data_IF_768136190038
#
_entry.id   IF_768136190038
#
_cell.length_a   1.000
_cell.length_b   1.000
_cell.length_c   1.000
_cell.angle_alpha   90.00
_cell.angle_beta   90.00
_cell.angle_gamma   90.00
#
_symmetry.space_group_name_H-M   'P 1'
#
loop_
_entity.id
_entity.type
_entity.pdbx_description
1 polymer ?
#
# COMPACT_ATOMS: atom_id res chain seq x y z
N UNK A 1 0.33 42.11 30.46
CA UNK A 1 -0.32 41.29 29.93
C UNK A 1 -0.48 40.68 28.47
N UNK A 2 0.14 39.59 28.24
CA UNK A 2 0.62 39.94 26.21
C UNK A 2 -0.70 39.26 26.25
N UNK A 3 -1.36 39.71 25.09
CA UNK A 3 -2.26 39.43 24.11
C UNK A 3 -1.45 38.44 23.17
N UNK A 4 -1.26 37.43 23.42
CA UNK A 4 -0.46 36.56 22.38
C UNK A 4 -1.23 36.44 21.06
N UNK A 5 -0.67 36.88 20.17
CA UNK A 5 -1.35 36.90 18.60
C UNK A 5 -1.43 35.56 18.62
N UNK A 6 -2.44 35.14 17.93
CA UNK A 6 -3.39 33.89 17.97
C UNK A 6 -2.15 33.35 16.75
N UNK A 7 -1.44 32.20 16.95
CA UNK A 7 -0.41 31.75 15.60
C UNK A 7 -1.56 31.37 14.80
N UNK A 8 -1.24 32.01 13.85
CA UNK A 8 -1.74 31.73 11.74
C UNK A 8 -1.21 31.46 11.00
N UNK A 9 -1.38 30.25 9.68
CA UNK A 9 -0.99 29.54 9.60
C UNK A 9 -1.01 30.39 8.13
N UNK A 10 0.02 30.75 7.15
CA UNK A 10 0.12 31.80 6.35
C UNK A 10 -0.42 31.47 5.37
N UNK A 11 -0.86 32.64 3.91
CA UNK A 11 -1.82 31.55 3.53
C UNK A 11 -0.91 31.50 1.81
N UNK A 12 0.41 31.20 2.18
CA UNK A 12 1.29 30.54 0.83
C UNK A 12 2.09 29.13 1.58
N UNK A 13 1.24 29.33 2.75
CA UNK A 13 2.08 27.63 3.13
C UNK A 13 0.57 26.76 3.46
N UNK A 14 -0.04 27.12 2.52
CA UNK A 14 -1.40 25.96 2.41
C UNK A 14 -2.46 25.76 1.16
N UNK A 15 -3.15 25.09 0.49
CA UNK A 15 -3.87 25.25 -0.57
C UNK A 15 -4.77 24.13 0.04
N UNK A 16 -6.42 25.10 -0.23
CA UNK A 16 -7.35 25.22 0.23
C UNK A 16 -8.25 24.02 -1.56
N UNK A 17 -8.55 22.74 -1.30
CA UNK A 17 -8.76 21.55 -2.18
C UNK A 17 -10.06 21.17 -1.88
N UNK A 18 -11.01 21.93 -2.97
CA UNK A 18 -12.70 21.29 -2.46
C UNK A 18 -13.27 20.02 -2.83
N UNK A 19 -14.10 19.34 -1.92
CA UNK A 19 -13.53 17.64 -1.94
C UNK A 19 -14.92 17.84 -3.40
N UNK A 20 -15.20 17.17 -4.52
CA UNK A 20 -16.01 17.00 -5.32
C UNK A 20 -16.50 15.20 -4.79
N UNK A 21 -15.89 14.62 -4.42
CA UNK A 21 -16.31 13.09 -4.98
C UNK A 21 -15.85 12.80 -3.57
N UNK A 22 -16.23 11.30 -3.11
CA UNK A 22 -16.36 10.43 -2.04
C UNK A 22 -14.64 10.06 -2.37
N UNK A 23 -13.38 10.56 -2.11
CA UNK A 23 -12.55 9.63 -2.46
C UNK A 23 -11.61 9.64 -0.92
N UNK A 24 -10.66 8.50 -1.26
CA UNK A 24 -9.47 8.87 0.06
C UNK A 24 -8.67 10.13 -0.32
N UNK A 25 -8.17 10.84 1.05
CA UNK A 25 -7.27 11.84 0.84
C UNK A 25 -5.77 11.80 0.32
N UNK A 26 -5.41 10.53 0.08
CA UNK A 26 -4.77 10.47 -0.64
C UNK A 26 -4.67 10.58 -1.70
N UNK A 27 -5.40 9.83 -2.72
CA UNK A 27 -6.12 10.19 -3.84
C UNK A 27 -6.69 11.23 -4.52
N UNK A 28 -7.32 12.11 -3.44
CA UNK A 28 -7.51 13.16 -3.81
C UNK A 28 -6.62 14.43 -3.73
N UNK A 29 -5.42 14.39 -2.76
CA UNK A 29 -4.33 15.18 -2.91
C UNK A 29 -3.59 14.97 -4.07
N UNK A 30 -3.21 13.53 -4.69
CA UNK A 30 -2.66 13.28 -6.01
C UNK A 30 -3.16 13.54 -7.38
N UNK A 31 -4.60 13.60 -7.10
CA UNK A 31 -5.26 14.13 -8.17
C UNK A 31 -5.80 15.52 -8.27
N UNK A 32 -5.36 16.18 -7.53
CA UNK A 32 -5.13 17.97 -6.88
C UNK A 32 -3.57 18.14 -7.85
N UNK A 33 -2.50 17.34 -8.26
CA UNK A 33 -1.80 17.54 -8.68
C UNK A 33 -0.13 17.74 -7.50
N UNK A 34 -0.43 17.52 -5.94
CA UNK A 34 0.36 17.60 -4.83
C UNK A 34 0.39 16.22 -4.84
N UNK A 35 2.16 15.97 -4.06
CA UNK A 35 2.64 15.17 -3.61
C UNK A 35 2.09 14.69 -2.15
N UNK A 36 1.12 13.51 -1.84
CA UNK A 36 0.84 13.19 -0.18
C UNK A 36 1.81 13.50 0.19
N UNK A 37 1.88 13.93 1.76
CA UNK A 37 2.53 14.09 2.62
C UNK A 37 1.40 12.92 3.84
N UNK A 38 1.95 12.55 4.75
CA UNK A 38 1.41 12.09 6.11
C UNK A 38 1.23 12.95 6.65
N UNK A 39 0.01 13.47 7.70
CA UNK A 39 0.66 14.98 8.39
C UNK A 39 0.35 16.19 7.66
N UNK A 40 0.63 16.02 6.95
CA UNK A 40 0.17 17.44 6.31
C UNK A 40 -0.93 18.05 5.59
N UNK A 41 -2.40 17.29 6.03
CA UNK A 41 -3.34 17.19 5.19
C UNK A 41 -4.41 17.27 5.98
N UNK A 42 -5.69 18.14 6.02
CA UNK A 42 -6.62 18.21 7.01
C UNK A 42 -7.91 18.36 6.49
N UNK A 43 -8.64 18.04 6.93
CA UNK A 43 -10.12 17.53 6.75
C UNK A 43 -11.43 18.27 7.19
N UNK A 44 -12.15 18.95 6.19
CA UNK A 44 -12.97 19.67 7.45
C UNK A 44 -14.08 19.01 8.00
N UNK A 45 -14.48 19.15 9.09
CA UNK A 45 -15.52 18.35 10.08
C UNK A 45 -16.70 19.19 9.49
N UNK A 46 -17.27 18.23 8.84
CA UNK A 46 -19.21 18.36 9.02
C UNK A 46 -19.96 17.91 9.77
N UNK A 47 -19.83 17.00 11.49
CA UNK A 47 -20.83 16.24 11.82
C UNK A 47 -19.63 15.79 12.82
N UNK A 48 -20.62 15.84 14.04
CA UNK A 48 -19.75 15.84 15.56
C UNK A 48 -19.12 14.58 14.96
N UNK A 49 -17.99 14.17 15.38
CA UNK A 49 -16.75 12.87 15.85
C UNK A 49 -15.87 13.20 16.66
N UNK A 50 -15.29 12.03 17.42
CA UNK A 50 -14.60 11.81 18.44
C UNK A 50 -13.33 11.80 17.74
N UNK A 51 -12.39 12.67 18.55
CA UNK A 51 -10.79 12.89 17.79
C UNK A 51 -9.97 12.74 19.32
N UNK A 52 -8.76 12.13 18.99
CA UNK A 52 -8.18 12.77 20.25
C UNK A 52 -7.95 13.97 20.27
N UNK A 53 -7.60 14.51 22.02
CA UNK A 53 -7.04 15.80 21.95
C UNK A 53 -6.05 16.15 21.77
N UNK A 54 -5.00 15.14 21.20
CA UNK A 54 -3.50 15.81 21.01
C UNK A 54 -3.48 15.77 19.60
N UNK A 55 -5.09 15.48 18.47
CA UNK A 55 -4.39 16.10 17.27
C UNK A 55 -4.40 17.56 16.73
N UNK A 56 -3.94 17.61 15.67
CA UNK A 56 -3.73 18.97 15.46
C UNK A 56 -4.45 19.16 14.78
N UNK A 57 -5.25 20.68 15.07
CA UNK A 57 -6.76 21.23 14.63
C UNK A 57 -6.09 22.43 13.87
N UNK A 58 -6.80 22.81 12.68
CA UNK A 58 -7.02 24.14 12.13
C UNK A 58 -8.42 24.80 12.14
N UNK A 59 -8.52 25.97 12.79
CA UNK A 59 -9.77 26.78 12.31
C UNK A 59 -9.53 27.64 11.60
N UNK A 60 -10.78 27.89 10.91
CA UNK A 60 -10.93 28.99 9.55
C UNK A 60 -11.70 30.03 10.30
N UNK A 61 -11.90 31.26 10.21
CA UNK A 61 -13.07 32.30 10.98
C UNK A 61 -13.42 32.48 9.51
N UNK A 62 -14.48 32.85 9.21
CA UNK A 62 -15.34 32.58 8.00
C UNK A 62 -15.92 33.49 7.64
N UNK A 63 -15.10 35.00 8.46
CA UNK A 63 -15.62 36.32 7.99
C UNK A 63 -14.43 37.42 7.81
N UNK A 64 -13.03 36.52 8.23
CA UNK A 64 -11.56 36.57 7.63
C UNK A 64 -10.73 36.12 6.76
N UNK A 65 -11.41 34.78 6.67
CA UNK A 65 -11.07 33.98 5.92
C UNK A 65 -9.14 32.88 6.69
N UNK A 66 -8.87 33.87 7.96
CA UNK A 66 -7.80 33.27 8.09
C UNK A 66 -8.06 32.54 9.24
N UNK A 67 -6.97 31.96 8.66
CA UNK A 67 -6.49 30.29 9.98
C UNK A 67 -5.52 30.14 10.79
N UNK A 68 -6.28 29.70 11.57
CA UNK A 68 -5.82 29.93 13.22
C UNK A 68 -5.49 28.67 13.55
N UNK A 69 -4.52 28.43 14.18
CA UNK A 69 -3.44 27.53 14.78
C UNK A 69 -3.07 27.27 15.89
N UNK A 70 -2.66 26.27 16.07
CA UNK A 70 -2.12 26.16 17.67
C UNK A 70 -2.70 26.25 19.16
N UNK A 71 -2.50 26.33 20.65
CA UNK A 71 -3.47 26.73 21.70
C UNK A 71 -4.73 27.31 20.90
N UNK A 72 -4.54 28.46 20.44
CA UNK A 72 -5.51 29.57 20.25
C UNK A 72 -6.51 28.64 19.58
N UNK A 73 -6.28 27.81 18.91
CA UNK A 73 -7.63 26.42 18.77
C UNK A 73 -8.43 25.79 19.32
N UNK A 74 -7.60 25.41 20.81
CA UNK A 74 -7.99 24.80 22.05
C UNK A 74 -9.16 26.08 22.47
N UNK A 75 -8.87 26.90 22.55
CA UNK A 75 -10.01 27.83 23.05
C UNK A 75 -10.88 27.80 22.79
N UNK A 76 -10.50 28.59 21.00
CA UNK A 76 -11.69 28.40 20.18
C UNK A 76 -12.80 27.41 20.51
N UNK A 77 -12.43 26.01 20.76
CA UNK A 77 -13.16 25.01 20.60
C UNK A 77 -13.57 24.47 21.92
N UNK A 78 -13.31 25.39 22.77
CA UNK A 78 -13.51 24.79 24.03
C UNK A 78 -12.75 23.62 24.43
N UNK A 79 -11.71 23.47 24.07
CA UNK A 79 -11.20 22.10 24.12
C UNK A 79 -10.03 22.28 25.50
N UNK A 80 -9.49 23.57 26.36
CA UNK A 80 -8.58 23.72 27.12
C UNK A 80 -8.70 22.91 28.42
N UNK A 81 -7.55 22.26 28.18
CA UNK A 81 -7.26 20.81 29.48
C UNK A 81 -7.45 19.55 29.29
N UNK A 82 -8.21 19.70 27.74
CA UNK A 82 -9.26 18.18 27.59
C UNK A 82 -8.08 16.80 27.11
N UNK A 83 -8.43 15.91 27.80
CA UNK A 83 -8.09 14.63 27.71
C UNK A 83 -8.24 13.54 27.12
N UNK A 84 -7.53 12.76 26.33
CA UNK A 84 -8.02 11.28 25.90
C UNK A 84 -8.94 11.64 24.20
N UNK A 85 -9.96 11.40 24.18
CA UNK A 85 -10.87 11.97 22.97
C UNK A 85 -11.67 12.74 23.42
N UNK A 86 -12.16 13.34 22.67
CA UNK A 86 -13.29 14.64 22.68
C UNK A 86 -14.43 14.82 21.59
N UNK A 87 -15.51 14.78 21.83
CA UNK A 87 -16.12 14.88 21.09
C UNK A 87 -15.89 16.42 20.20
N UNK A 88 -15.91 16.89 18.89
CA UNK A 88 -16.11 18.33 18.36
C UNK A 88 -17.20 18.69 17.31
N UNK A 89 -18.01 19.15 17.66
CA UNK A 89 -19.14 19.54 16.97
C UNK A 89 -19.15 20.75 16.14
N UNK A 90 -18.98 20.85 14.81
CA UNK A 90 -18.99 21.86 13.77
C UNK A 90 -20.24 22.92 14.27
N UNK A 91 -21.06 22.51 14.25
CA UNK A 91 -22.28 22.71 14.53
C UNK A 91 -22.66 23.82 15.60
N UNK A 92 -21.47 23.67 16.98
CA UNK A 92 -21.44 24.47 18.02
C UNK A 92 -20.59 25.50 17.80
N UNK A 93 -19.91 25.76 16.64
CA UNK A 93 -19.10 26.94 16.34
C UNK A 93 -19.40 28.00 15.16
N UNK A 94 -20.74 28.23 14.91
CA UNK A 94 -21.05 28.59 13.45
C UNK A 94 -20.33 29.72 13.06
N UNK A 95 -19.44 30.49 13.56
CA UNK A 95 -18.34 31.25 13.23
C UNK A 95 -17.39 31.14 12.45
N UNK A 96 -16.95 29.74 12.33
CA UNK A 96 -15.77 28.68 11.91
C UNK A 96 -16.17 27.68 11.15
N UNK A 97 -15.15 27.21 10.24
CA UNK A 97 -14.56 26.03 9.42
C UNK A 97 -13.49 25.49 10.41
N UNK A 98 -13.72 23.93 10.80
CA UNK A 98 -13.15 23.50 11.39
C UNK A 98 -12.36 22.17 10.72
N UNK A 99 -11.12 22.43 10.85
CA UNK A 99 -10.41 21.29 9.94
C UNK A 99 -9.47 20.05 10.76
N UNK A 100 -9.34 19.32 11.13
CA UNK A 100 -8.59 17.79 11.85
C UNK A 100 -7.34 17.08 10.54
N UNK A 101 -6.24 17.25 11.72
CA UNK A 101 -5.44 16.39 10.87
C UNK A 101 -5.63 15.18 10.36
N UNK A 102 -5.03 14.62 9.31
CA UNK A 102 -4.93 12.99 9.15
C UNK A 102 -3.84 13.02 8.61
N UNK A 103 -3.19 11.90 9.25
CA UNK A 103 -2.27 10.72 9.16
C UNK A 103 -2.69 9.78 8.44
N UNK A 104 -3.64 9.35 8.28
CA UNK A 104 -4.56 8.30 7.79
C UNK A 104 -4.10 8.62 6.19
N UNK A 105 -3.95 7.53 5.52
CA UNK A 105 -3.71 7.44 3.57
C UNK A 105 -4.65 6.96 3.08
N UNK A 106 -5.95 6.65 4.13
CA UNK A 106 -7.08 6.30 3.76
C UNK A 106 -8.51 7.14 4.01
N UNK A 107 -8.40 7.71 4.79
CA UNK A 107 -9.29 8.60 5.64
C UNK A 107 -10.62 8.93 4.27
N UNK A 108 -11.39 8.37 4.24
CA UNK A 108 -12.40 9.12 3.45
C UNK A 108 -12.70 10.51 3.60
N UNK A 109 -12.38 11.86 2.33
CA UNK A 109 -13.43 13.18 2.09
C UNK A 109 -14.89 13.03 2.16
N UNK A 110 -15.39 13.75 2.49
CA UNK A 110 -16.74 13.87 2.58
C UNK A 110 -17.36 14.84 1.00
N UNK A 111 -17.77 14.65 -0.15
CA UNK A 111 -18.31 15.36 -1.04
C UNK A 111 -18.79 16.92 -0.24
N UNK A 112 -18.41 17.81 -1.21
CA UNK A 112 -18.78 19.26 -0.40
C UNK A 112 -18.05 19.80 0.58
N UNK A 113 -17.20 19.14 1.02
CA UNK A 113 -16.25 19.60 1.77
C UNK A 113 -14.85 20.49 1.65
N UNK A 114 -13.93 21.07 2.41
CA UNK A 114 -12.50 21.34 1.78
C UNK A 114 -11.68 20.35 2.47
N UNK A 115 -11.00 20.35 1.68
CA UNK A 115 -9.46 19.96 2.37
C UNK A 115 -8.54 20.75 3.10
N UNK A 116 -7.47 21.00 3.65
CA UNK A 116 -6.36 22.18 3.50
C UNK A 116 -5.15 21.12 3.82
N UNK A 117 -4.54 21.48 2.81
CA UNK A 117 -3.10 20.95 2.61
C UNK A 117 -2.27 22.00 2.82
N UNK A 118 -1.24 21.56 3.78
CA UNK A 118 -0.07 22.36 4.02
C UNK A 118 1.10 21.80 3.42
N UNK A 119 1.83 22.54 2.62
CA UNK A 119 2.77 22.59 2.13
C UNK A 119 3.70 22.17 2.57
N UNK A 120 4.14 23.15 3.92
CA UNK A 120 5.04 22.84 4.97
C UNK A 120 4.67 23.09 6.20
N UNK A 121 4.87 22.08 7.17
CA UNK A 121 4.26 22.07 8.37
C UNK A 121 4.96 22.97 9.55
N UNK A 122 4.54 24.12 9.71
CA UNK A 122 5.59 25.15 11.04
C UNK A 122 5.88 23.82 11.97
N UNK A 123 7.06 24.58 12.82
CA UNK A 123 7.48 23.54 14.13
C UNK A 123 6.29 23.12 14.87
N UNK A 124 5.52 24.15 15.23
CA UNK A 124 4.70 24.30 16.54
C UNK A 124 3.38 23.03 15.87
N UNK A 125 3.11 22.50 14.74
CA UNK A 125 2.36 21.42 14.08
C UNK A 125 3.15 19.92 13.61
N UNK A 126 4.74 20.35 14.03
CA UNK A 126 5.37 18.68 13.56
C UNK A 126 5.05 18.47 15.23
N UNK A 127 4.96 16.81 15.03
CA UNK A 127 5.11 16.11 15.94
C UNK A 127 6.57 16.37 17.11
N UNK A 128 6.29 16.56 18.46
CA UNK A 128 7.34 16.51 18.96
C UNK A 128 8.09 15.07 19.43
N UNK A 129 8.99 14.45 18.54
CA UNK A 129 9.81 13.43 19.30
C UNK A 129 9.71 13.76 21.01
N UNK A 130 9.06 12.80 21.61
CA UNK A 130 9.21 12.92 23.13
C UNK A 130 10.07 12.78 23.17
N UNK A 131 11.26 12.82 23.93
CA UNK A 131 12.81 12.23 24.64
C UNK A 131 11.95 11.99 25.64
N UNK A 132 11.71 11.45 26.32
CA UNK A 132 11.55 10.60 27.56
C UNK A 132 13.49 10.87 28.32
N UNK A 133 13.43 11.40 29.23
CA UNK A 133 14.71 11.67 29.96
C UNK A 133 16.03 10.35 30.19
N UNK A 134 15.13 9.24 30.08
CA UNK A 134 15.26 7.96 30.26
C UNK A 134 15.90 7.01 28.96
N UNK A 135 16.03 7.74 27.88
CA UNK A 135 16.54 7.19 26.66
C UNK A 135 16.53 5.37 26.07
N UNK A 136 14.83 5.25 26.27
CA UNK A 136 13.73 4.52 25.19
C UNK A 136 12.94 4.87 24.52
N UNK A 137 13.11 4.46 23.62
CA UNK A 137 12.24 4.77 22.37
C UNK A 137 10.60 4.95 22.40
N UNK A 138 9.78 5.85 23.26
CA UNK A 138 8.41 5.55 23.53
C UNK A 138 7.51 5.43 22.12
N UNK A 139 6.90 4.07 22.21
CA UNK A 139 6.36 3.61 20.63
C UNK A 139 4.93 4.20 20.92
N UNK A 140 4.32 5.08 19.78
CA UNK A 140 3.39 5.90 19.98
C UNK A 140 2.17 5.07 18.91
N UNK A 141 2.45 3.71 18.97
CA UNK A 141 1.68 3.14 17.78
C UNK A 141 0.88 1.74 18.22
N UNK A 142 0.40 2.06 19.60
CA UNK A 142 -0.44 1.21 20.38
C UNK A 142 -2.13 2.09 20.31
N UNK A 143 -3.17 1.42 20.28
CA UNK A 143 -4.79 1.93 20.07
C UNK A 143 -4.78 2.30 18.97
N UNK A 144 -5.37 1.54 17.80
CA UNK A 144 -6.39 1.78 17.11
C UNK A 144 -7.49 0.03 16.28
N UNK A 145 -6.94 -0.87 17.63
CA UNK A 145 -8.97 -1.60 17.32
C UNK A 145 -9.58 -1.21 17.63
N UNK A 146 -10.27 -0.45 17.01
CA UNK A 146 -11.93 0.12 17.68
C UNK A 146 -12.60 0.89 16.07
N UNK A 147 -13.10 -0.29 15.04
CA UNK A 147 -14.73 0.34 14.62
C UNK A 147 -15.01 -0.90 13.91
N UNK A 148 -16.27 -1.00 14.33
CA UNK A 148 -17.60 -2.05 14.58
C UNK A 148 -17.76 -2.28 13.39
N UNK A 149 -17.86 -3.81 12.76
CA UNK A 149 -18.50 -4.49 12.41
C UNK A 149 -19.97 -3.82 12.24
N UNK A 150 -21.14 -3.37 11.56
CA UNK A 150 -22.17 -3.91 11.39
C UNK A 150 -22.80 -3.14 10.46
N UNK A 151 -23.40 -3.14 9.36
CA UNK A 151 -24.63 -2.31 8.53
C UNK A 151 -25.19 -3.96 7.60
N UNK A 152 -26.42 -4.12 7.87
CA UNK A 152 -27.19 -5.28 7.65
C UNK A 152 -28.03 -3.88 6.82
N UNK A 153 -28.29 -3.55 5.67
CA UNK A 153 -29.17 -2.86 5.05
C UNK A 153 -29.32 -3.86 3.53
N UNK A 154 -30.74 -4.19 3.34
CA UNK A 154 -31.60 -5.03 2.55
C UNK A 154 -31.27 -4.33 1.37
N UNK A 155 -31.48 -4.23 0.02
CA UNK A 155 -31.87 -4.05 -1.10
C UNK A 155 -33.07 -4.06 -1.74
N UNK A 156 -34.24 -3.20 -1.86
CA UNK A 156 -35.24 -3.50 -2.55
C UNK A 156 -34.79 -2.27 -3.79
N UNK A 157 -35.81 -3.44 -4.75
CA UNK A 157 -35.95 -2.78 -6.06
C UNK A 157 -36.69 -1.57 -5.79
N UNK A 158 -35.88 -0.34 -6.66
CA UNK A 158 -36.90 0.39 -7.64
C UNK A 158 -36.24 1.18 -8.69
N UNK A 159 -36.96 1.19 -9.57
CA UNK A 159 -36.98 1.45 -11.64
C UNK A 159 -35.96 2.94 -11.57
N UNK A 160 -35.05 3.04 -12.98
CA UNK A 160 -34.74 3.89 -13.27
C UNK A 160 -35.45 5.04 -13.97
N UNK A 161 -34.93 5.82 -14.56
CA UNK A 161 -35.67 6.82 -15.92
C UNK A 161 -34.78 7.01 -16.62
N UNK A 162 -34.55 6.93 -17.92
CA UNK A 162 -33.90 7.33 -18.92
C UNK A 162 -34.05 9.01 -19.54
N UNK A 163 -32.97 8.89 -20.45
CA UNK A 163 -33.02 9.95 -21.40
C UNK A 163 -32.52 11.47 -20.95
N UNK A 164 -31.74 12.33 -22.10
CA UNK A 164 -31.21 12.45 -23.41
C UNK A 164 -29.52 13.06 -23.15
N UNK A 165 -28.92 12.45 -24.37
CA UNK A 165 -28.34 13.67 -25.42
C UNK A 165 -27.09 14.32 -24.76
N UNK A 166 -26.17 14.45 -24.89
CA UNK A 166 -24.47 15.53 -25.02
C UNK A 166 -23.55 14.62 -25.65
N UNK A 167 -22.94 14.27 -26.78
CA UNK A 167 -21.70 14.13 -27.14
C UNK A 167 -20.48 15.43 -27.31
N UNK A 168 -20.02 15.23 -26.19
CA UNK A 168 -18.51 16.22 -26.84
C UNK A 168 -17.35 14.99 -26.64
N UNK A 169 -17.23 14.92 -27.51
CA UNK A 169 -15.56 14.55 -27.48
C UNK A 169 -14.43 15.45 -27.28
N UNK A 170 -13.56 15.13 -25.76
CA UNK A 170 -12.68 15.54 -25.37
C UNK A 170 -11.41 14.00 -25.88
N UNK A 171 -10.68 14.36 -26.68
CA UNK A 171 -9.58 13.71 -27.26
C UNK A 171 -8.56 13.42 -25.52
N UNK A 172 -8.41 12.13 -24.70
CA UNK A 172 -7.53 12.04 -23.87
C UNK A 172 -6.05 12.68 -24.44
N UNK A 173 -5.83 13.74 -24.13
CA UNK A 173 -4.51 13.82 -24.29
C UNK A 173 -3.20 12.88 -22.92
N UNK A 174 -2.83 11.71 -23.48
CA UNK A 174 -2.28 11.08 -23.00
C UNK A 174 -0.68 11.14 -23.01
N UNK A 175 -0.70 12.02 -21.43
CA UNK A 175 0.83 12.23 -21.49
C UNK A 175 1.44 11.66 -20.17
N UNK A 176 2.40 10.44 -21.10
CA UNK A 176 2.89 9.52 -20.24
C UNK A 176 2.89 8.41 -21.06
N UNK A 177 4.25 8.29 -21.37
CA UNK A 177 4.47 6.66 -22.70
C UNK A 177 3.93 5.70 -21.38
N UNK A 178 3.68 4.32 -22.14
CA UNK A 178 3.51 3.28 -21.07
C UNK A 178 5.09 2.57 -20.80
N UNK A 179 5.33 2.10 -19.43
CA UNK A 179 6.48 1.34 -19.39
C UNK A 179 7.21 0.38 -20.31
N UNK A 180 7.76 0.70 -21.04
CA UNK A 180 8.62 -0.60 -22.00
C UNK A 180 8.88 -1.68 -21.23
N UNK A 181 9.75 -1.42 -20.21
CA UNK A 181 10.40 -2.92 -19.60
C UNK A 181 9.86 -3.45 -18.04
N UNK A 182 9.61 -4.89 -18.18
CA UNK A 182 9.13 -5.54 -17.18
C UNK A 182 10.11 -6.63 -15.96
N UNK A 183 10.46 -6.25 -15.31
CA UNK A 183 11.45 -7.15 -14.30
C UNK A 183 10.52 -7.74 -13.13
N UNK A 184 10.86 -8.68 -12.84
CA UNK A 184 9.81 -9.76 -11.87
C UNK A 184 10.93 -10.71 -11.38
N UNK A 185 11.10 -10.65 -9.55
CA UNK A 185 11.34 -11.47 -9.00
C UNK A 185 10.68 -12.83 -8.51
N UNK A 186 10.90 -13.37 -8.60
CA UNK A 186 10.26 -14.82 -7.80
C UNK A 186 11.22 -15.48 -6.68
N UNK A 187 10.78 -14.51 -5.66
CA UNK A 187 11.67 -15.77 -4.35
C UNK A 187 10.59 -16.82 -3.91
N UNK A 188 10.77 -18.09 -3.83
CA UNK A 188 10.62 -19.32 -2.76
C UNK A 188 11.09 -19.70 -1.58
N UNK A 189 10.88 -19.59 -0.40
CA UNK A 189 11.36 -20.40 1.02
C UNK A 189 10.93 -21.88 0.43
N UNK A 190 12.25 -22.54 0.86
CA UNK A 190 12.71 -24.09 0.63
C UNK A 190 13.00 -25.13 2.06
N UNK A 191 12.72 -24.40 3.09
CA UNK A 191 12.98 -24.89 4.60
C UNK A 191 11.65 -25.66 4.90
N UNK A 192 11.80 -26.38 6.18
CA UNK A 192 11.02 -27.59 6.29
C UNK A 192 10.02 -27.72 6.32
N UNK A 193 9.36 -26.56 7.08
CA UNK A 193 7.71 -26.56 6.35
C UNK A 193 7.65 -26.45 5.31
N UNK A 194 7.78 -25.68 4.29
CA UNK A 194 7.91 -25.57 3.01
C UNK A 194 8.01 -26.77 2.24
N UNK A 195 8.08 -27.85 2.62
CA UNK A 195 8.06 -28.59 1.53
C UNK A 195 6.87 -29.40 1.49
N UNK A 196 5.80 -29.21 1.82
CA UNK A 196 4.61 -29.90 1.49
C UNK A 196 4.16 -29.26 -0.16
N UNK A 197 4.47 -27.71 0.18
CA UNK A 197 3.83 -26.76 -0.96
C UNK A 197 5.06 -26.76 -2.06
N UNK A 198 6.31 -27.54 -1.82
CA UNK A 198 7.35 -26.97 -2.32
C UNK A 198 6.95 -27.59 -4.31
N UNK A 199 6.51 -28.78 -4.44
CA UNK A 199 6.94 -29.56 -5.69
C UNK A 199 5.39 -28.25 -6.26
N UNK A 200 4.04 -27.85 -5.63
CA UNK A 200 3.60 -27.04 -6.21
C UNK A 200 4.06 -25.56 -6.36
N UNK A 201 4.70 -25.21 -5.21
CA UNK A 201 5.39 -23.65 -6.07
C UNK A 201 6.55 -24.18 -6.83
N UNK A 202 6.82 -24.72 -7.25
CA UNK A 202 8.32 -25.25 -8.43
C UNK A 202 7.06 -25.06 -9.45
N UNK A 203 5.95 -26.11 -9.75
CA UNK A 203 4.79 -26.12 -10.98
C UNK A 203 4.61 -24.71 -11.42
N UNK A 204 4.26 -23.80 -9.88
CA UNK A 204 3.62 -22.23 -9.81
C UNK A 204 4.73 -21.71 -11.01
N UNK A 205 5.80 -21.57 -10.04
CA UNK A 205 6.93 -20.54 -10.98
C UNK A 205 6.78 -21.11 -12.34
N UNK A 206 7.05 -22.29 -12.59
CA UNK A 206 7.61 -22.52 -14.26
C UNK A 206 6.31 -22.10 -14.63
N UNK A 207 4.84 -22.19 -14.86
CA UNK A 207 4.10 -22.00 -15.41
C UNK A 207 3.79 -20.36 -15.67
N UNK A 208 3.89 -19.40 -14.41
CA UNK A 208 4.56 -18.31 -14.50
C UNK A 208 5.17 -17.86 -15.08
N UNK A 209 6.47 -18.45 -15.45
CA UNK A 209 7.58 -18.07 -16.26
C UNK A 209 7.20 -18.36 -17.69
N UNK A 210 6.49 -19.79 -18.02
CA UNK A 210 5.92 -20.00 -18.97
C UNK A 210 4.96 -18.51 -19.94
N UNK A 211 4.18 -18.15 -18.84
CA UNK A 211 3.05 -17.91 -19.29
C UNK A 211 3.32 -16.17 -19.68
N UNK A 212 4.22 -15.74 -18.32
CA UNK A 212 4.50 -14.37 -18.27
C UNK A 212 5.66 -13.82 -19.48
N UNK A 213 6.61 -15.07 -19.92
CA UNK A 213 7.53 -14.82 -20.94
C UNK A 213 6.93 -15.39 -22.19
N UNK A 214 6.19 -15.68 -22.78
CA UNK A 214 5.07 -16.10 -23.94
C UNK A 214 4.21 -15.34 -24.09
N UNK A 215 4.10 -14.37 -23.31
CA UNK A 215 2.94 -13.17 -23.44
C UNK A 215 3.85 -11.58 -23.89
N UNK A 216 4.70 -12.10 -23.65
CA UNK A 216 5.45 -10.26 -23.58
C UNK A 216 6.58 -10.22 -24.98
N UNK A 217 6.66 -9.32 -25.80
CA UNK A 217 7.56 -9.09 -26.64
C UNK A 217 8.66 -8.58 -25.52
N UNK A 218 10.15 -8.68 -26.15
CA UNK A 218 11.95 -8.74 -26.07
C UNK A 218 11.94 -7.95 -24.53
N UNK A 219 11.00 -7.62 -23.65
CA UNK A 219 11.33 -6.74 -22.30
C UNK A 219 10.99 -7.38 -21.03
N UNK A 220 10.38 -8.44 -21.13
CA UNK A 220 10.39 -8.64 -20.15
C UNK A 220 11.29 -10.02 -19.41
N UNK A 221 12.24 -9.33 -18.08
CA UNK A 221 12.75 -10.46 -17.72
C UNK A 221 12.67 -10.49 -15.97
N UNK A 222 13.09 -12.49 -15.90
CA UNK A 222 12.00 -12.70 -14.64
C UNK A 222 14.16 -13.83 -14.17
N UNK A 223 13.59 -13.14 -12.65
CA UNK A 223 14.82 -13.70 -11.60
C UNK A 223 14.05 -14.54 -10.88
N UNK A 224 14.36 -15.95 -10.80
CA UNK A 224 13.85 -17.06 -9.20
C UNK A 224 14.93 -17.04 -8.21
N UNK A 225 14.69 -16.88 -7.20
CA UNK A 225 15.29 -16.55 -5.56
C UNK A 225 15.13 -17.74 -5.43
N UNK A 226 15.50 -19.00 -4.92
CA UNK A 226 15.43 -19.94 -3.43
C UNK A 226 16.42 -19.50 -2.31
N UNK A 227 15.56 -19.67 -1.25
CA UNK A 227 15.99 -19.52 -0.09
C UNK A 227 15.66 -20.49 1.07
N UNK A 228 16.50 -20.40 2.36
CA UNK A 228 16.50 -20.59 3.25
C UNK A 228 16.61 -20.36 4.43
N UNK A 229 17.24 -20.37 5.68
CA UNK A 229 17.98 -20.13 6.88
C UNK A 229 19.18 -19.74 7.13
N UNK A 230 19.48 -19.03 7.92
CA UNK A 230 20.53 -18.30 8.21
C UNK A 230 21.70 -19.53 8.61
N UNK A 231 20.96 -20.42 9.42
CA UNK A 231 21.53 -21.93 9.95
C UNK A 231 22.28 -22.75 8.13
N UNK A 232 21.01 -22.78 7.26
CA UNK A 232 21.71 -23.38 5.99
C UNK A 232 22.84 -22.98 5.43
N UNK A 233 23.33 -21.27 5.49
CA UNK A 233 24.07 -21.06 4.71
C UNK A 233 25.38 -22.35 5.13
N UNK A 234 25.54 -22.62 5.50
CA UNK A 234 26.80 -23.61 5.29
C UNK A 234 26.55 -25.25 5.05
N UNK A 235 25.26 -25.85 5.01
CA UNK A 235 24.73 -26.98 4.77
C UNK A 235 24.23 -27.19 3.12
N UNK A 236 23.78 -25.84 2.74
CA UNK A 236 22.58 -25.78 1.72
C UNK A 236 22.91 -24.56 0.67
N UNK A 237 22.05 -23.31 1.37
CA UNK A 237 22.34 -21.77 0.97
C UNK A 237 21.60 -21.49 2.06
N UNK A 238 21.33 -20.10 2.27
CA UNK A 238 20.97 -19.02 2.81
C UNK A 238 20.32 -18.12 1.33
N UNK A 239 20.30 -18.28 0.64
CA UNK A 239 20.25 -17.86 -0.63
C UNK A 239 20.64 -18.00 -2.20
N UNK A 240 20.24 -18.01 -2.94
CA UNK A 240 20.87 -18.65 -4.37
C UNK A 240 19.64 -17.92 -5.64
N UNK A 241 20.39 -17.21 -6.43
CA UNK A 241 19.24 -16.98 -7.29
C UNK A 241 19.63 -17.19 -8.99
N UNK A 242 18.97 -17.04 -9.90
CA UNK A 242 19.07 -16.91 -11.36
C UNK A 242 19.96 -15.81 -12.11
N UNK A 243 19.66 -14.83 -11.24
CA UNK A 243 19.73 -13.78 -12.23
C UNK A 243 18.92 -13.13 -12.99
N UNK A 244 18.63 -12.10 -13.63
CA UNK A 244 17.91 -11.72 -14.36
C UNK A 244 18.17 -12.02 -15.99
N UNK A 245 16.58 -12.92 -16.20
CA UNK A 245 16.84 -13.75 -17.97
C UNK A 245 15.46 -13.79 -18.41
N UNK A 246 15.73 -13.46 -19.65
CA UNK A 246 14.82 -13.57 -20.41
C UNK A 246 14.33 -15.19 -21.19
N UNK A 247 15.21 -16.04 -20.70
CA UNK A 247 15.59 -17.89 -21.28
C UNK A 247 14.64 -18.22 -19.83
N UNK A 248 13.32 -18.75 -21.00
CA UNK A 248 12.09 -19.95 -20.18
C UNK A 248 13.75 -21.05 -19.87
N UNK A 249 14.25 -21.77 -20.77
CA UNK A 249 15.08 -22.68 -20.28
C UNK A 249 15.70 -23.01 -19.52
N UNK A 250 16.40 -21.53 -19.42
CA UNK A 250 17.34 -21.29 -18.18
C UNK A 250 16.78 -21.21 -16.47
N UNK A 251 15.48 -20.73 -16.87
CA UNK A 251 15.12 -20.33 -15.66
C UNK A 251 14.04 -21.66 -14.99
N UNK A 252 13.46 -22.08 -15.72
CA UNK A 252 13.10 -23.60 -15.59
C UNK A 252 14.40 -24.52 -14.95
N UNK A 253 15.02 -24.65 -15.66
CA UNK A 253 16.45 -25.53 -15.02
C UNK A 253 17.02 -25.01 -14.02
N UNK A 254 16.90 -23.52 -13.58
CA UNK A 254 17.19 -23.60 -12.22
C UNK A 254 16.51 -23.71 -11.02
N UNK A 255 15.23 -23.52 -11.63
CA UNK A 255 14.01 -23.94 -10.56
C UNK A 255 14.53 -25.61 -10.14
N UNK A 256 14.45 -26.43 -12.03
CA UNK A 256 14.85 -28.10 -11.62
C UNK A 256 15.64 -28.28 -10.31
N UNK A 257 16.74 -27.13 -10.27
CA UNK A 257 18.45 -27.54 -9.62
C UNK A 257 18.02 -26.81 -7.96
N UNK A 258 17.14 -26.46 -7.85
CA UNK A 258 16.61 -25.51 -6.23
C UNK A 258 16.74 -27.07 -5.29
N UNK A 259 17.27 -27.20 -4.29
CA UNK A 259 17.64 -28.19 -3.39
C UNK A 259 16.18 -27.70 -2.30
N UNK A 260 16.59 -28.57 -0.97
CA UNK A 260 15.55 -28.51 -0.04
C UNK A 260 16.47 -27.77 1.21
N UNK A 261 16.38 -27.06 2.09
CA UNK A 261 16.84 -26.60 3.24
C UNK A 261 16.53 -26.51 4.75
N UNK A 262 16.51 -26.34 5.79
CA UNK A 262 16.73 -27.04 7.02
C UNK A 262 15.59 -26.19 7.58
N UNK A 263 15.84 -24.59 7.88
CA UNK A 263 15.16 -23.66 8.33
C UNK A 263 15.73 -23.54 10.35
N UNK A 264 15.25 -24.58 10.49
CA UNK A 264 16.75 -24.86 12.13
C UNK A 264 15.07 -23.75 12.98
N UNK A 265 14.53 -22.89 13.03
CA UNK A 265 13.49 -22.49 14.14
C UNK A 265 12.65 -21.84 13.38
N UNK A 266 11.26 -21.48 13.59
CA UNK A 266 10.59 -20.89 13.35
C UNK A 266 10.20 -19.74 12.25
N UNK A 267 10.47 -18.63 12.35
CA UNK A 267 11.17 -17.17 11.50
C UNK A 267 11.86 -18.01 10.53
N UNK A 268 12.12 -17.60 9.43
CA UNK A 268 13.07 -17.88 8.37
C UNK A 268 13.73 -16.50 7.70
N UNK A 269 14.74 -16.50 7.22
CA UNK A 269 15.24 -15.13 6.69
C UNK A 269 14.81 -14.69 5.43
N UNK A 270 13.40 -14.08 5.67
CA UNK A 270 12.79 -13.17 4.94
C UNK A 270 13.38 -11.72 4.49
N UNK A 271 13.53 -11.30 5.99
CA UNK A 271 14.31 -9.52 5.68
C UNK A 271 15.96 -10.00 5.19
N UNK A 272 16.74 -11.11 5.14
CA UNK A 272 18.20 -11.49 4.27
C UNK A 272 17.39 -10.83 3.31
N UNK A 273 16.39 -11.87 2.32
CA UNK A 273 15.57 -11.80 0.95
C UNK A 273 15.51 -10.42 0.76
N UNK A 274 14.81 -9.92 1.43
CA UNK A 274 14.14 -8.22 1.27
C UNK A 274 15.83 -7.73 0.86
N UNK A 275 16.45 -7.53 1.90
CA UNK A 275 17.66 -6.82 1.50
C UNK A 275 18.83 -7.00 0.55
N UNK A 276 18.93 -8.30 0.12
CA UNK A 276 19.37 -8.94 -0.79
C UNK A 276 18.93 -8.80 -2.08
N UNK A 277 17.84 -8.94 -2.38
CA UNK A 277 16.90 -8.29 -3.50
C UNK A 277 17.20 -7.05 -4.30
N UNK A 278 17.12 -5.96 -3.34
CA UNK A 278 17.03 -4.59 -3.66
C UNK A 278 18.83 -4.41 -3.47
N UNK A 279 19.73 -5.41 -4.06
CA UNK A 279 21.06 -5.13 -4.41
C UNK A 279 21.31 -5.70 -6.13
N UNK A 280 19.96 -6.54 -6.70
CA UNK A 280 20.32 -7.10 -8.35
C UNK A 280 19.83 -5.85 -9.26
N UNK A 281 20.80 -6.21 -10.08
CA UNK A 281 20.67 -5.11 -11.43
C UNK A 281 18.92 -4.81 -11.51
N UNK A 282 18.39 -4.02 -11.27
CA UNK A 282 17.04 -3.31 -11.27
C UNK A 282 17.12 -2.61 -12.51
N UNK A 283 16.70 -2.77 -13.52
CA UNK A 283 16.55 -1.74 -14.70
C UNK A 283 15.75 0.04 -13.99
N UNK A 284 16.13 0.77 -14.00
CA UNK A 284 15.63 2.12 -13.66
C UNK A 284 14.55 2.07 -14.07
N UNK A 285 14.53 2.03 -15.77
CA UNK A 285 13.27 2.00 -16.54
C UNK A 285 12.26 0.90 -16.68
N UNK A 286 12.32 0.15 -16.03
CA UNK A 286 11.76 -1.30 -15.82
C UNK A 286 10.51 -1.15 -14.46
N UNK A 287 9.37 -1.18 -14.88
CA UNK A 287 8.36 -1.81 -14.03
C UNK A 287 8.91 -3.06 -13.19
N UNK A 288 8.99 -3.22 -11.74
CA UNK A 288 9.93 -3.96 -11.00
C UNK A 288 8.44 -4.70 -9.84
N UNK A 289 9.05 -6.09 -9.95
CA UNK A 289 7.95 -6.89 -8.77
C UNK A 289 9.21 -7.41 -8.26
N UNK A 290 8.86 -8.09 -6.89
CA UNK A 290 8.99 -9.25 -6.30
C UNK A 290 7.83 -10.17 -5.63
N UNK A 291 7.64 -11.47 -6.34
CA UNK A 291 6.84 -12.45 -5.79
C UNK A 291 7.55 -13.16 -4.80
N UNK A 292 7.03 -12.97 -3.48
CA UNK A 292 7.51 -13.67 -2.22
C UNK A 292 6.66 -14.79 -2.11
N UNK A 293 7.04 -15.98 -2.00
CA UNK A 293 6.05 -16.79 -1.56
C UNK A 293 7.22 -17.96 -0.35
N UNK A 294 6.32 -18.14 0.86
CA UNK A 294 6.28 -18.80 2.12
C UNK A 294 5.41 -19.05 3.03
N UNK A 295 5.76 -19.51 4.06
CA UNK A 295 4.69 -19.78 5.61
C UNK A 295 4.92 -18.72 6.35
N UNK A 296 5.98 -18.23 6.92
CA UNK A 296 6.80 -17.85 7.90
C UNK A 296 6.50 -16.35 8.05
N UNK A 297 7.17 -16.21 8.38
CA UNK A 297 7.43 -14.64 9.14
C UNK A 297 9.10 -14.56 9.46
N UNK A 298 9.17 -13.02 9.12
CA UNK A 298 11.26 -13.11 8.83
C UNK A 298 11.71 -12.65 10.72
N UNK A 299 12.90 -12.89 10.81
CA UNK A 299 13.50 -12.99 12.04
C UNK A 299 12.90 -11.61 12.17
N UNK A 300 12.57 -11.02 13.61
CA UNK A 300 13.10 -9.52 14.18
C UNK A 300 14.25 -9.09 14.52
N UNK A 301 15.66 -9.87 14.70
CA UNK A 301 16.39 -9.35 15.44
C UNK A 301 17.35 -10.23 15.20
N UNK A 302 17.61 -10.88 13.97
CA UNK A 302 18.60 -11.91 13.86
C UNK A 302 20.25 -11.21 13.41
N UNK A 303 20.91 -10.98 14.51
CA UNK A 303 21.90 -10.42 14.97
C UNK A 303 21.89 -9.34 14.04
N UNK A 304 20.78 -8.11 13.99
CA UNK A 304 20.89 -7.05 13.98
C UNK A 304 21.31 -6.51 12.60
N UNK A 305 21.10 -7.68 11.20
CA UNK A 305 22.04 -7.52 9.88
C UNK A 305 20.68 -6.38 9.16
N UNK A 306 19.46 -6.67 9.40
CA UNK A 306 18.19 -6.41 8.41
C UNK A 306 17.06 -6.29 9.57
N UNK A 307 16.40 -5.21 9.26
CA UNK A 307 15.12 -5.06 9.32
C UNK A 307 14.26 -5.18 8.23
N UNK A 308 13.11 -6.20 8.36
CA UNK A 308 12.16 -6.01 7.17
C UNK A 308 11.04 -4.61 7.05
N UNK A 309 11.03 -4.05 7.96
CA UNK A 309 10.17 -2.88 8.23
C UNK A 309 10.90 -2.06 7.62
N UNK A 310 12.53 -1.67 7.67
CA UNK A 310 13.09 -0.58 6.77
C UNK A 310 13.40 -1.26 5.57
N UNK A 311 13.67 -2.85 5.06
CA UNK A 311 13.50 -2.84 3.70
C UNK A 311 12.62 -2.80 3.32
N UNK A 312 11.35 -2.33 3.31
CA UNK A 312 10.49 -2.12 2.80
C UNK A 312 9.98 -0.70 2.65
N UNK A 313 10.55 0.33 3.25
CA UNK A 313 10.61 1.39 2.56
C UNK A 313 11.37 1.57 1.97
N UNK A 314 12.45 1.22 1.35
CA UNK A 314 13.37 0.75 0.31
C UNK A 314 12.83 0.23 -1.09
N UNK A 315 11.57 -0.59 -0.91
CA UNK A 315 11.03 -1.30 -1.83
C UNK A 315 10.20 -0.16 -2.78
N UNK A 316 9.55 0.61 -1.66
CA UNK A 316 8.43 1.70 -1.73
C UNK A 316 9.17 2.66 -2.37
N UNK A 317 10.46 3.81 -2.30
CA UNK A 317 11.66 4.16 -3.00
C UNK A 317 11.80 4.08 -3.86
N UNK A 318 12.07 2.63 -4.44
CA UNK A 318 12.85 2.20 -5.52
C UNK A 318 11.81 1.62 -6.58
N UNK A 319 9.93 2.25 -6.36
CA UNK A 319 9.20 1.62 -6.87
C UNK A 319 8.86 -0.12 -7.25
N UNK A 320 9.39 -1.02 -6.30
CA UNK A 320 9.53 -2.49 -6.37
C UNK A 320 8.29 -2.49 -5.61
N UNK A 321 6.87 -3.48 -6.22
CA UNK A 321 6.15 -3.57 -5.50
C UNK A 321 6.66 -5.38 -4.95
N UNK A 322 6.01 -5.56 -4.23
CA UNK A 322 5.70 -7.05 -3.32
C UNK A 322 4.22 -7.82 -3.39
N UNK A 323 4.78 -8.38 -4.52
CA UNK A 323 3.19 -9.39 -4.11
C UNK A 323 3.33 -10.66 -3.26
N UNK A 324 2.84 -10.78 -2.31
CA UNK A 324 3.21 -12.20 -1.35
C UNK A 324 2.16 -13.13 -1.52
N UNK A 325 2.58 -14.38 -1.77
CA UNK A 325 1.82 -15.40 -2.06
C UNK A 325 2.20 -16.65 -0.35
N UNK A 326 1.18 -16.52 0.33
CA UNK A 326 1.87 -17.07 1.59
C UNK A 326 1.05 -18.56 1.51
N UNK A 327 1.92 -19.63 1.95
CA UNK A 327 1.35 -20.88 2.27
C UNK A 327 0.95 -21.10 3.32
N UNK A 328 0.18 -22.37 3.97
CA UNK A 328 -0.18 -22.44 5.19
C UNK A 328 -0.82 -21.44 5.75
N UNK A 329 -0.40 -21.09 7.12
CA UNK A 329 -1.14 -20.05 8.08
C UNK A 329 -0.58 -20.26 9.63
N UNK A 330 0.79 -20.18 9.53
CA UNK A 330 1.46 -20.13 11.02
C UNK A 330 1.18 -18.35 11.55
N UNK A 331 1.15 -19.01 12.91
CA UNK A 331 0.62 -17.69 13.38
C UNK A 331 1.28 -16.18 13.72
N UNK A 332 0.90 -15.16 12.95
CA UNK A 332 1.94 -13.75 12.71
C UNK A 332 2.44 -13.93 11.86
N UNK A 333 2.64 -15.14 10.44
CA UNK A 333 2.93 -14.69 9.36
C UNK A 333 2.22 -13.86 8.34
N UNK A 334 0.84 -14.08 8.65
CA UNK A 334 -0.45 -13.32 7.48
C UNK A 334 0.19 -11.45 7.78
N UNK A 335 0.35 -11.30 9.05
CA UNK A 335 0.65 -9.95 9.20
C UNK A 335 1.77 -8.89 8.44
N UNK A 336 2.79 -10.32 8.56
CA UNK A 336 4.28 -9.93 7.55
C UNK A 336 3.91 -9.55 6.13
N UNK A 337 3.44 -11.06 5.85
CA UNK A 337 2.83 -10.77 4.32
C UNK A 337 1.82 -9.73 3.60
N UNK A 338 0.60 -9.80 4.46
CA UNK A 338 -0.27 -8.67 3.87
C UNK A 338 0.65 -7.07 4.44
N UNK A 339 1.60 -6.81 5.62
CA UNK A 339 2.14 -5.59 5.30
C UNK A 339 3.04 -5.50 4.45
N UNK A 340 3.77 -6.16 4.17
CA UNK A 340 5.01 -5.91 2.92
C UNK A 340 4.18 -5.79 1.46
N UNK A 341 3.00 -6.64 1.69
CA UNK A 341 2.29 -6.16 0.04
C UNK A 341 1.56 -4.74 0.28
N UNK A 342 0.92 -4.56 0.98
CA UNK A 342 0.32 -3.23 1.48
C UNK A 342 1.11 -1.89 1.31
N UNK A 343 2.20 -2.31 1.79
CA UNK A 343 3.20 -0.88 1.74
C UNK A 343 4.12 -0.86 0.51
N UNK A 344 4.72 -1.53 -0.11
CA UNK A 344 4.37 -1.37 -1.83
C UNK A 344 3.42 -1.77 -3.00
N UNK A 345 2.53 -1.74 -2.51
CA UNK A 345 1.13 -1.16 -3.25
C UNK A 345 1.06 -3.09 -4.02
N UNK A 346 1.70 -4.17 -3.81
CA UNK A 346 1.72 -5.10 -3.71
C UNK A 346 -0.43 -5.78 -3.72
N UNK A 347 -0.07 -7.04 -3.57
CA UNK A 347 -0.93 -7.76 -2.92
C UNK A 347 -0.61 -9.00 -2.22
N UNK A 348 -1.88 -9.15 -1.50
CA UNK A 348 -1.31 -10.78 -0.45
C UNK A 348 -2.34 -11.70 -0.87
N UNK A 349 -1.84 -12.70 -0.71
CA UNK A 349 -2.59 -13.71 -1.57
C UNK A 349 -1.93 -15.11 -0.51
N UNK A 350 -3.56 -16.68 -0.91
CA UNK A 350 -2.98 -17.37 -0.12
C UNK A 350 -2.92 -18.61 -1.41
N UNK A 351 -2.42 -19.16 -0.79
CA UNK A 351 -1.88 -20.68 -2.00
C UNK A 351 -3.07 -21.95 -2.03
N UNK A 352 -4.01 -21.59 -1.25
CA UNK A 352 -4.82 -22.78 -1.29
C UNK A 352 -5.94 -22.98 -2.99
N UNK A 353 -5.11 -21.61 -3.59
CA UNK A 353 -6.13 -21.85 -4.65
C UNK A 353 -5.51 -21.29 -6.39
N UNK A 354 -3.70 -22.05 -6.25
CA UNK A 354 -2.58 -22.23 -7.47
C UNK A 354 -3.60 -21.64 -8.56
N UNK A 355 -4.16 -22.44 -9.19
CA UNK A 355 -4.67 -21.72 -10.70
C UNK A 355 -5.35 -20.27 -10.87
N UNK A 356 -5.89 -20.04 -9.33
CA UNK A 356 -6.25 -18.38 -9.59
C UNK A 356 -5.01 -17.30 -9.38
N UNK A 357 -3.68 -18.19 -8.61
CA UNK A 357 -2.63 -17.35 -8.60
C UNK A 357 -1.60 -17.52 -9.66
N UNK A 358 -1.63 -18.26 -10.29
CA UNK A 358 -1.10 -18.41 -11.64
C UNK A 358 -1.45 -16.80 -13.04
N UNK A 359 -3.09 -17.16 -12.61
CA UNK A 359 -3.79 -15.95 -13.50
C UNK A 359 -3.70 -14.93 -13.25
N UNK A 360 -3.55 -14.83 -11.81
CA UNK A 360 -3.03 -13.24 -10.83
C UNK A 360 -2.10 -12.86 -11.19
N UNK A 361 -0.84 -13.32 -11.37
CA UNK A 361 0.37 -13.21 -11.45
C UNK A 361 0.82 -12.84 -12.74
N UNK A 362 0.30 -13.45 -13.97
CA UNK A 362 -0.14 -12.98 -15.06
C UNK A 362 -0.76 -11.74 -15.66
N UNK A 363 -1.92 -11.50 -15.06
CA UNK A 363 -2.41 -10.03 -14.41
C UNK A 363 -1.86 -8.86 -14.16
N UNK A 364 -0.74 -9.22 -13.59
CA UNK A 364 -0.14 -8.41 -12.60
C UNK A 364 1.14 -7.96 -13.77
N UNK A 365 1.23 -8.96 -14.35
CA UNK A 365 2.97 -8.68 -15.11
C UNK A 365 2.50 -8.22 -16.22
N UNK A 366 1.06 -8.15 -16.91
CA UNK A 366 0.15 -7.57 -17.87
C UNK A 366 0.41 -6.18 -17.22
N UNK A 367 -0.47 -5.71 -16.27
CA UNK A 367 -0.45 -4.99 -15.72
C UNK A 367 0.39 -3.52 -15.83
N UNK A 368 1.99 -4.27 -15.45
CA UNK A 368 2.88 -3.93 -15.36
C UNK A 368 3.29 -2.82 -16.57
N UNK A 369 3.21 -4.27 -17.76
CA UNK A 369 4.15 -4.19 -19.40
C UNK A 369 3.26 -3.12 -20.04
N UNK A 370 1.84 -3.23 -19.86
CA UNK A 370 1.01 -2.34 -20.79
C UNK A 370 -0.87 -2.39 -20.25
N UNK A 371 -1.01 -1.59 -19.57
CA UNK A 371 -2.38 -0.87 -19.30
C UNK A 371 -3.42 -1.84 -19.91
N UNK A 372 -3.22 -1.34 -21.40
CA UNK A 372 -4.65 -1.67 -22.23
C UNK A 372 -4.94 -2.95 -22.71
N UNK A 373 -3.61 -4.00 -22.55
CA UNK A 373 -3.63 -5.34 -22.42
C UNK A 373 -4.64 -5.95 -21.20
N UNK A 374 -4.60 -5.56 -20.19
CA UNK A 374 -5.43 -6.15 -18.99
C UNK A 374 -6.51 -6.18 -19.36
N UNK A 375 -7.44 -5.54 -19.88
CA UNK A 375 -8.79 -5.86 -20.34
C UNK A 375 -8.96 -6.79 -21.24
N UNK A 376 -7.98 -6.69 -22.27
CA UNK A 376 -8.31 -8.17 -23.39
C UNK A 376 -8.01 -9.30 -22.04
N UNK A 377 -6.99 -9.16 -21.43
CA UNK A 377 -6.78 -10.66 -20.53
C UNK A 377 -8.09 -10.56 -19.03
N UNK A 378 -8.02 -9.82 -18.96
CA UNK A 378 -9.79 -10.05 -17.48
C UNK A 378 -10.88 -9.96 -18.59
N UNK A 379 -11.01 -9.97 -19.78
CA UNK A 379 -11.74 -10.42 -20.90
C UNK A 379 -11.61 -11.89 -21.00
N UNK A 380 -10.81 -12.78 -21.28
CA UNK A 380 -9.92 -13.88 -21.94
C UNK A 380 -10.21 -14.86 -20.42
N UNK A 381 -10.02 -14.14 -19.44
CA UNK A 381 -10.15 -15.00 -18.09
C UNK A 381 -11.26 -15.26 -17.74
N UNK A 382 -12.41 -14.37 -17.73
CA UNK A 382 -13.45 -14.71 -17.70
C UNK A 382 -13.83 -15.49 -18.57
N UNK A 383 -13.88 -15.02 -20.08
CA UNK A 383 -14.37 -16.60 -20.98
C UNK A 383 -13.12 -17.76 -20.28
N UNK A 384 -12.45 -17.71 -20.15
CA UNK A 384 -11.67 -19.15 -19.79
C UNK A 384 -12.45 -20.04 -18.16
N UNK A 385 -13.03 -18.89 -17.35
CA UNK A 385 -13.94 -19.57 -16.11
C UNK A 385 -15.40 -19.29 -16.52
N UNK A 386 -15.71 -19.59 -17.55
CA UNK A 386 -17.25 -19.36 -17.71
C UNK A 386 -18.05 -18.49 -17.26
N UNK A 387 -17.02 -17.17 -17.73
CA UNK A 387 -17.86 -15.80 -17.10
C UNK A 387 -17.95 -15.43 -16.01
N UNK A 388 -17.05 -16.19 -14.78
CA UNK A 388 -16.95 -15.96 -13.67
C UNK A 388 -15.65 -15.98 -13.29
N UNK A 389 -14.59 -14.37 -12.43
CA UNK A 389 -13.37 -14.67 -11.77
C UNK A 389 -13.86 -14.78 -10.16
N UNK A 390 -12.82 -15.45 -9.63
CA UNK A 390 -13.45 -15.41 -8.16
C UNK A 390 -13.07 -13.87 -7.21
N UNK A 391 -13.45 -13.51 -6.28
CA UNK A 391 -13.44 -11.87 -5.24
C UNK A 391 -12.36 -11.54 -5.54
N UNK A 392 -11.26 -12.30 -5.06
CA UNK A 392 -9.52 -11.93 -5.44
C UNK A 392 -9.12 -11.67 -6.54
N UNK A 393 -9.31 -11.97 -7.49
CA UNK A 393 -9.23 -11.73 -8.87
C UNK A 393 -9.77 -10.73 -9.02
N UNK A 394 -11.11 -10.36 -9.14
CA UNK A 394 -12.42 -9.32 -9.31
C UNK A 394 -11.82 -7.74 -8.29
N UNK A 395 -10.99 -8.20 -7.43
CA UNK A 395 -10.38 -7.15 -6.33
C UNK A 395 -9.09 -6.78 -6.94
N UNK A 396 -8.23 -7.75 -7.55
CA UNK A 396 -6.82 -7.50 -8.16
C UNK A 396 -7.47 -6.80 -9.75
N UNK A 397 -8.44 -7.05 -10.21
CA UNK A 397 -8.61 -6.39 -11.48
C UNK A 397 -9.13 -4.72 -11.28
N UNK A 398 -9.78 -4.49 -9.96
CA UNK A 398 -10.53 -3.42 -9.77
C UNK A 398 -9.00 -2.81 -9.16
N UNK A 399 -8.06 -3.38 -8.10
CA UNK A 399 -7.31 -2.57 -7.70
C UNK A 399 -6.12 -2.01 -8.90
N UNK A 400 -5.96 -2.87 -10.01
CA UNK A 400 -5.86 -2.68 -11.10
C UNK A 400 -5.69 -1.63 -12.09
N UNK A 401 -7.02 -1.44 -12.48
CA UNK A 401 -7.86 -0.21 -13.26
C UNK A 401 -7.76 1.09 -12.56
N UNK A 402 -8.09 0.33 -11.00
CA UNK A 402 -8.09 2.05 -10.74
C UNK A 402 -6.67 2.25 -10.37
N UNK A 403 -5.81 2.20 -11.27
CA UNK A 403 -4.64 2.89 -11.53
C UNK A 403 -3.96 3.04 -12.55
N UNK A 404 -4.98 2.84 -13.79
CA UNK A 404 -4.83 2.84 -15.58
C UNK A 404 -5.63 4.41 -15.33
#
# INVERSE_FOLDING_TARGET
MSTGKAAELPSTSFQKLSVSSTDTIRKFVIAKGLTYKAGCSFYQLTKPELISAKKHLIVEDKSSGRMIIGDAVKKILKLDGAVGRVTVDASEHEGFNIYVRSDSYNRKLVPGTILVYVTELPETMQDVDDIDEDGEHSTYFDSMSDAPDTYHGTLKDTAAPSSTTGTATNPLVYMGAPAQYVQMAISFDTTGSMYTYLDEVKRFAKETIHKVLSLGSEKVEMCIIAHGDYCDENSTYLMINSGFSSDVATLVKFIDGVGRTGGGDLPEAYEYVLAKTLEFDWKPEAQKSLLMIGDAMPHEDHQARYDWKEEIVKYTERGIKIYALQCGGIAGASAFYQKIADETFGVHLDMKKVAEVTDFVVAIAYAEGNPKMIIDYHESLKKKNHGTLSASLENLFSKISART
#
